data_IF_574259199235
#
_entry.id   IF_574259199235
#
_cell.length_a   1.000
_cell.length_b   1.000
_cell.length_c   1.000
_cell.angle_alpha   90.00
_cell.angle_beta   90.00
_cell.angle_gamma   90.00
#
_symmetry.space_group_name_H-M   'P 1'
#
loop_
_entity.id
_entity.type
_entity.pdbx_description
1 polymer ?
#
# COMPACT_ATOMS: atom_id res chain seq x y z
N UNK A 1 -2.36 23.89 -4.18
CA UNK A 1 -0.59 23.37 -3.64
C UNK A 1 0.59 22.84 -5.40
N UNK A 2 -1.05 21.86 -6.02
CA UNK A 2 0.27 22.11 -7.42
C UNK A 2 0.82 20.94 -7.52
N UNK A 3 0.49 20.25 -6.20
CA UNK A 3 1.62 18.66 -5.69
C UNK A 3 0.80 17.45 -6.03
N UNK A 4 1.59 16.37 -6.52
CA UNK A 4 1.19 15.49 -6.94
C UNK A 4 1.89 13.77 -6.16
N UNK A 5 1.22 13.32 -5.30
CA UNK A 5 1.30 12.40 -4.04
C UNK A 5 0.98 11.18 -5.02
N UNK A 6 2.33 9.96 -4.96
CA UNK A 6 2.34 8.85 -5.32
C UNK A 6 2.77 7.72 -4.06
N UNK A 7 2.14 6.54 -4.24
CA UNK A 7 1.97 5.19 -3.09
C UNK A 7 2.32 4.15 -4.04
N UNK A 8 3.08 3.66 -3.24
CA UNK A 8 2.95 1.70 -4.08
C UNK A 8 3.75 0.74 -2.88
N UNK A 9 3.03 -0.56 -2.71
CA UNK A 9 3.23 -1.55 -1.93
C UNK A 9 3.63 -2.86 -2.57
N UNK A 10 5.32 -2.88 -2.26
CA UNK A 10 5.96 -4.49 -2.92
C UNK A 10 6.09 -5.11 -1.97
N UNK A 11 7.07 -6.27 -1.98
CA UNK A 11 7.12 -7.59 -1.18
C UNK A 11 7.81 -7.36 0.50
N UNK A 12 8.44 -6.05 0.30
CA UNK A 12 9.30 -5.98 1.12
C UNK A 12 9.25 -4.18 1.44
N UNK A 13 8.86 -3.37 0.69
CA UNK A 13 8.79 -1.86 1.06
C UNK A 13 7.38 -1.51 0.57
N UNK A 14 7.25 -0.34 1.29
CA UNK A 14 6.34 0.76 0.59
C UNK A 14 6.96 2.07 -0.07
N UNK A 15 6.28 2.16 -0.76
CA UNK A 15 7.12 3.77 -1.37
C UNK A 15 5.66 4.68 -1.45
N UNK A 16 5.66 6.28 -0.58
CA UNK A 16 5.47 7.01 -1.09
C UNK A 16 5.98 8.50 -1.80
N UNK A 17 5.54 9.15 -2.35
CA UNK A 17 6.00 9.92 -3.10
C UNK A 17 5.68 11.36 -3.29
N UNK A 18 6.20 12.45 -3.10
CA UNK A 18 5.90 14.16 -2.96
C UNK A 18 6.86 14.69 -4.13
N UNK A 19 5.85 15.34 -5.08
CA UNK A 19 6.41 16.18 -6.34
C UNK A 19 5.71 17.73 -5.79
N UNK A 20 6.04 18.69 -5.73
CA UNK A 20 5.52 20.05 -5.27
C UNK A 20 6.13 20.80 -5.95
N UNK A 21 5.56 22.14 -6.36
CA UNK A 21 6.35 23.36 -6.61
C UNK A 21 7.49 23.91 -5.76
N UNK A 22 8.35 24.51 -6.56
CA UNK A 22 9.52 24.88 -5.61
C UNK A 22 9.24 26.33 -4.65
N UNK A 23 8.19 26.87 -4.67
CA UNK A 23 7.53 27.79 -4.30
C UNK A 23 7.36 27.36 -2.78
N UNK A 24 8.00 28.35 -1.82
CA UNK A 24 7.99 27.90 -0.46
C UNK A 24 6.81 27.55 0.13
N UNK A 25 5.94 28.82 0.33
CA UNK A 25 4.33 28.50 0.43
C UNK A 25 3.75 27.39 0.00
N UNK A 26 4.13 26.81 -1.08
CA UNK A 26 3.26 25.57 -1.92
C UNK A 26 4.00 24.42 -1.42
N UNK A 27 5.36 24.51 -1.08
CA UNK A 27 6.11 23.13 -1.15
C UNK A 27 6.08 22.94 0.43
N UNK A 28 5.61 24.09 1.65
CA UNK A 28 6.25 23.78 3.12
C UNK A 28 4.79 22.96 3.45
N UNK A 29 3.29 23.67 3.09
CA UNK A 29 1.95 23.16 2.87
C UNK A 29 1.59 21.65 2.34
N UNK A 30 2.98 21.45 1.25
CA UNK A 30 2.35 20.23 0.74
C UNK A 30 3.59 18.87 1.51
N UNK A 31 4.72 19.62 2.09
CA UNK A 31 5.37 18.70 3.02
C UNK A 31 3.94 18.41 4.20
N UNK A 32 3.87 19.88 5.15
CA UNK A 32 3.29 19.36 6.26
C UNK A 32 1.57 18.24 5.97
N UNK A 33 0.96 18.71 4.30
CA UNK A 33 -0.02 17.26 4.53
C UNK A 33 0.74 16.13 4.02
N UNK A 34 1.84 15.94 3.18
CA UNK A 34 2.67 14.20 3.37
C UNK A 34 2.68 14.01 4.89
N UNK A 35 3.16 14.63 5.59
CA UNK A 35 3.90 14.18 6.97
C UNK A 35 2.52 13.85 7.87
N UNK A 36 1.34 14.50 7.70
CA UNK A 36 -0.01 14.14 8.61
C UNK A 36 -0.36 12.46 7.69
N UNK A 37 -0.56 12.88 6.74
CA UNK A 37 -0.99 11.35 6.20
C UNK A 37 -0.33 9.95 6.00
N UNK A 38 0.96 10.10 6.05
CA UNK A 38 1.31 9.11 6.44
C UNK A 38 1.89 8.57 7.97
N UNK A 39 2.44 10.00 9.09
CA UNK A 39 2.53 9.80 10.14
C UNK A 39 1.25 9.65 11.29
N UNK A 40 0.37 10.08 10.27
CA UNK A 40 -1.16 10.26 11.83
C UNK A 40 -2.44 9.66 11.31
N UNK A 41 -2.26 8.45 9.56
CA UNK A 41 -3.81 8.32 9.86
C UNK A 41 -4.62 7.79 10.89
N UNK A 42 -5.80 8.01 10.51
CA UNK A 42 -7.07 8.53 10.93
C UNK A 42 -7.33 6.62 10.75
N UNK A 43 -7.11 5.80 9.57
CA UNK A 43 -8.23 4.73 9.79
C UNK A 43 -9.47 4.40 9.40
N UNK A 44 -10.67 5.12 8.71
CA UNK A 44 -12.31 5.10 9.01
C UNK A 44 -12.37 3.51 8.73
N UNK A 45 -13.49 3.17 9.19
CA UNK A 45 -13.90 1.98 8.97
C UNK A 45 -14.51 1.50 7.84
N UNK A 46 -15.69 2.64 7.25
CA UNK A 46 -16.17 2.61 5.80
C UNK A 46 -14.83 2.64 4.89
N UNK A 47 -13.90 3.60 4.50
CA UNK A 47 -12.77 3.51 4.14
C UNK A 47 -12.00 2.36 3.90
N UNK A 48 -11.83 1.47 4.96
CA UNK A 48 -11.10 -0.13 4.76
C UNK A 48 -12.37 -0.78 4.10
N UNK A 49 -13.53 -0.83 4.84
CA UNK A 49 -14.48 -1.63 3.78
C UNK A 49 -14.31 -1.24 2.42
N UNK A 50 -14.52 0.02 2.37
CA UNK A 50 -14.49 0.38 0.69
C UNK A 50 -13.17 0.11 -0.30
N UNK A 51 -11.87 0.02 0.31
CA UNK A 51 -11.03 -0.06 -0.10
C UNK A 51 -10.51 -1.87 -0.21
N UNK A 52 -10.99 -2.71 0.63
CA UNK A 52 -11.11 -4.30 0.55
C UNK A 52 -12.17 -4.23 -0.55
N UNK A 53 -13.24 -4.08 -0.60
CA UNK A 53 -14.20 -4.29 -2.18
C UNK A 53 -13.45 -3.67 -3.28
N UNK A 54 -12.36 -2.58 -3.32
CA UNK A 54 -12.14 -2.22 -4.51
C UNK A 54 -10.65 -3.26 -4.84
N UNK A 55 -10.10 -4.06 -3.62
CA UNK A 55 -9.04 -4.86 -3.58
C UNK A 55 -9.45 -6.32 -4.51
N UNK A 56 -10.82 -6.40 -3.97
CA UNK A 56 -11.30 -7.86 -4.15
C UNK A 56 -11.66 -7.71 -5.84
N UNK A 57 -12.62 -6.66 -6.09
CA UNK A 57 -13.01 -6.29 -7.67
C UNK A 57 -11.61 -6.83 -8.60
N UNK A 58 -10.75 -5.64 -7.91
CA UNK A 58 -9.26 -6.05 -8.67
C UNK A 58 -9.07 -7.45 -9.42
N UNK A 59 -9.16 -8.36 -8.05
CA UNK A 59 -8.49 -9.78 -8.17
C UNK A 59 -9.37 -10.68 -9.26
N UNK A 60 -10.62 -9.78 -9.55
CA UNK A 60 -11.52 -10.57 -10.67
C UNK A 60 -11.18 -9.72 -11.95
N UNK A 61 -10.27 -8.57 -12.32
CA UNK A 61 -9.70 -8.28 -13.13
C UNK A 61 -7.87 -8.72 -13.62
N UNK A 62 -7.81 -9.07 -12.37
CA UNK A 62 -6.36 -9.67 -12.53
C UNK A 62 -6.88 -11.35 -12.97
N UNK A 63 -7.48 -11.86 -13.17
CA UNK A 63 -7.74 -13.02 -13.62
C UNK A 63 -7.82 -13.35 -15.28
N UNK A 64 -8.13 -11.87 -15.84
CA UNK A 64 -8.15 -11.74 -17.40
C UNK A 64 -6.60 -11.38 -17.59
N UNK A 65 -5.41 -11.23 -16.95
CA UNK A 65 -4.06 -10.88 -17.01
C UNK A 65 -3.30 -11.71 -17.20
N UNK A 66 -2.97 -12.55 -18.51
CA UNK A 66 -2.16 -13.71 -18.31
C UNK A 66 -0.78 -13.35 -17.65
N UNK A 67 -0.08 -12.16 -18.11
CA UNK A 67 1.20 -11.63 -17.46
C UNK A 67 0.99 -11.75 -15.90
N UNK A 68 0.15 -11.51 -15.01
CA UNK A 68 -0.40 -10.83 -13.79
C UNK A 68 -0.16 -12.79 -13.17
N UNK A 69 -0.93 -13.22 -13.91
CA UNK A 69 -1.16 -14.84 -13.49
C UNK A 69 0.33 -15.52 -13.67
N UNK A 70 1.15 -15.48 -14.58
CA UNK A 70 2.37 -16.10 -14.90
C UNK A 70 3.50 -15.32 -14.28
N UNK A 71 3.19 -14.43 -13.76
CA UNK A 71 4.31 -13.88 -12.49
C UNK A 71 3.81 -14.02 -11.08
N UNK A 72 2.26 -14.21 -10.72
CA UNK A 72 2.30 -14.74 -9.55
C UNK A 72 2.71 -16.20 -9.41
N UNK A 73 2.16 -17.16 -10.15
CA UNK A 73 2.95 -18.65 -10.18
C UNK A 73 4.74 -18.51 -10.43
N UNK A 74 5.23 -17.88 -11.13
CA UNK A 74 6.81 -17.99 -11.07
C UNK A 74 7.34 -17.27 -9.69
N UNK A 75 6.78 -16.40 -9.21
CA UNK A 75 7.70 -16.14 -7.20
C UNK A 75 6.99 -17.08 -6.66
N UNK A 76 5.72 -18.27 -6.54
CA UNK A 76 5.46 -19.05 -6.10
C UNK A 76 6.47 -20.68 -6.36
N UNK A 77 6.70 -20.49 -7.56
CA UNK A 77 7.87 -21.58 -7.97
C UNK A 77 9.13 -21.07 -7.55
N UNK A 78 9.94 -20.08 -7.56
CA UNK A 78 10.67 -19.57 -7.47
C UNK A 78 11.26 -19.58 -6.03
N UNK A 79 10.13 -18.99 -4.68
CA UNK A 79 10.50 -19.00 -3.20
C UNK A 79 9.68 -19.82 -2.62
N UNK A 80 8.80 -20.45 -3.07
CA UNK A 80 8.44 -21.84 -2.08
C UNK A 80 7.46 -21.03 -1.40
N UNK A 81 8.08 -21.79 -0.03
CA UNK A 81 7.47 -21.34 1.48
C UNK A 81 7.88 -20.12 1.87
N UNK A 82 8.83 -19.07 1.24
CA UNK A 82 9.40 -18.04 1.50
C UNK A 82 8.27 -16.74 1.42
N UNK A 83 8.49 -15.72 2.43
CA UNK A 83 7.60 -14.53 2.57
C UNK A 83 7.14 -14.00 1.02
N UNK A 84 8.41 -14.10 -0.18
CA UNK A 84 8.77 -13.59 -1.33
C UNK A 84 7.34 -14.50 -2.43
N UNK A 85 7.21 -15.67 -1.87
CA UNK A 85 6.24 -16.24 -2.78
C UNK A 85 4.72 -15.76 -2.57
N UNK A 86 4.36 -14.82 -1.72
CA UNK A 86 3.54 -14.13 -1.36
C UNK A 86 3.34 -13.24 -2.42
N UNK A 87 1.71 -12.90 -3.29
CA UNK A 87 1.52 -11.80 -3.89
C UNK A 87 1.63 -10.41 -2.66
N UNK A 88 1.77 -9.16 -3.17
CA UNK A 88 2.03 -7.76 -2.67
C UNK A 88 0.75 -7.46 -2.14
N UNK A 89 -0.52 -7.51 -2.93
CA UNK A 89 -1.76 -7.26 -2.55
C UNK A 89 -2.39 -8.01 -2.30
N UNK A 90 -2.12 -9.23 -1.70
CA UNK A 90 -2.74 -10.52 -0.87
C UNK A 90 -3.84 -11.04 -1.86
N UNK A 91 -4.45 -11.92 -1.11
CA UNK A 91 -5.51 -13.08 -2.47
C UNK A 91 -6.91 -12.77 -1.67
N UNK A 92 -7.93 -13.17 -2.39
CA UNK A 92 -9.34 -13.04 -2.27
C UNK A 92 -9.60 -13.71 -0.82
N UNK A 93 -8.57 -14.58 -0.20
CA UNK A 93 -9.21 -15.32 0.83
C UNK A 93 -8.41 -14.27 2.62
N UNK A 94 -7.39 -13.99 1.81
CA UNK A 94 -6.67 -13.00 3.10
C UNK A 94 -6.83 -11.04 3.13
N UNK A 95 -7.60 -10.55 2.33
CA UNK A 95 -8.16 -10.04 2.27
C UNK A 95 -9.09 -9.71 3.07
N UNK A 96 -10.41 -10.23 3.10
CA UNK A 96 -11.71 -9.99 3.97
C UNK A 96 -11.03 -10.13 5.75
N UNK A 97 -9.64 -11.02 5.90
CA UNK A 97 -9.37 -11.14 6.68
C UNK A 97 -8.47 -9.81 8.42
N UNK A 98 -8.10 -8.78 6.77
CA UNK A 98 -7.54 -7.78 7.75
C UNK A 98 -8.51 -6.85 8.67
N UNK A 99 -8.18 -6.91 9.81
CA UNK A 99 -8.68 -5.94 10.97
C UNK A 99 -8.23 -4.55 10.68
N UNK A 100 -9.22 -3.24 11.37
CA UNK A 100 -8.64 -2.35 11.69
C UNK A 100 -7.73 -2.35 12.40
N UNK A 101 -7.51 -2.96 14.02
CA UNK A 101 -6.45 -3.12 14.48
C UNK A 101 -5.37 -3.94 14.13
N UNK A 102 -5.27 -4.51 13.15
CA UNK A 102 -3.82 -5.52 12.31
C UNK A 102 -3.40 -4.36 11.80
N UNK A 103 -4.24 -2.92 11.03
CA UNK A 103 -3.88 -2.19 10.35
C UNK A 103 -3.01 -1.19 11.05
N UNK A 104 -3.55 -0.56 11.87
CA UNK A 104 -2.97 0.23 12.93
C UNK A 104 -1.54 -0.06 13.14
N UNK A 105 -1.49 -1.87 13.97
CA UNK A 105 -0.32 -2.65 14.21
C UNK A 105 0.57 -2.38 13.89
N UNK A 106 0.17 -2.75 12.21
CA UNK A 106 1.26 -2.89 11.17
C UNK A 106 2.10 -1.36 10.97
N UNK A 107 0.91 -0.32 10.73
CA UNK A 107 1.78 1.14 10.12
C UNK A 107 2.26 1.23 11.49
N UNK A 108 2.13 1.09 13.16
CA UNK A 108 3.13 1.77 14.07
C UNK A 108 4.16 0.77 14.19
N UNK A 109 4.45 -0.43 13.67
CA UNK A 109 5.85 -0.73 13.42
C UNK A 109 6.25 -0.47 12.19
N UNK A 110 5.58 -0.67 10.86
CA UNK A 110 6.17 -0.30 9.44
C UNK A 110 6.51 1.24 9.06
N UNK A 111 5.91 1.77 9.71
CA UNK A 111 6.11 3.37 9.58
C UNK A 111 6.84 4.27 10.87
N UNK A 112 7.37 3.65 10.77
CA UNK A 112 8.55 4.60 12.27
C UNK A 112 9.42 5.09 11.70
N UNK A 113 10.31 6.32 12.04
CA UNK A 113 11.49 6.29 11.90
C UNK A 113 12.70 5.61 11.40
N UNK A 114 12.92 4.67 12.70
CA UNK A 114 13.97 3.94 12.02
C UNK A 114 13.66 3.04 10.96
N UNK A 115 12.61 2.64 10.20
CA UNK A 115 12.53 1.80 9.16
C UNK A 115 12.06 2.79 7.94
N UNK A 116 12.42 4.07 7.97
CA UNK A 116 12.38 5.11 6.58
C UNK A 116 13.72 5.59 6.49
N UNK A 117 13.55 5.78 4.96
CA UNK A 117 14.79 6.08 3.87
C UNK A 117 15.04 7.41 3.60
#
# INVERSE_FOLDING_TARGET
LGADFGNGAYRDMALVTLRSLSDSAKRDAALSLFNQVIGQPTFPADSLARIKNQILAGFEYQKQNPGKLASIELFKRLYGDHPYAHPSEGTPESVPKITLAQLQAFHAKAYAAGNAV
#
